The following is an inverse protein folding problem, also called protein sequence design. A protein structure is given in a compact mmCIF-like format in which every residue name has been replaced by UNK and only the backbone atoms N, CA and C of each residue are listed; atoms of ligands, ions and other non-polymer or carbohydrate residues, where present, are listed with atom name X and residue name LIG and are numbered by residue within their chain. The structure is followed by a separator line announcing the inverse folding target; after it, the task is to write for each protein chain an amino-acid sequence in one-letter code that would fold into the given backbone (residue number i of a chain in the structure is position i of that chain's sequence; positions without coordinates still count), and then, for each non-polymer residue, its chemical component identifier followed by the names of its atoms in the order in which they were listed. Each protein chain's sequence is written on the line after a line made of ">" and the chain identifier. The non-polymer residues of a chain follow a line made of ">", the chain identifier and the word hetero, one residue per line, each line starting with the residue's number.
data_IF_105793497220
#
_entry.id   IF_105793497220
#
_cell.length_a   1.000
_cell.length_b   1.000
_cell.length_c   1.000
_cell.angle_alpha   90.00
_cell.angle_beta   90.00
_cell.angle_gamma   90.00
#
_symmetry.space_group_name_H-M   'P 1'
#
loop_
_entity.id
_entity.type
_entity.pdbx_description
1 polymer ?
#
# COMPACT_ATOMS: atom_id res chain seq x y z
N UNK A 1 -0.02 13.28 0.38
CA UNK A 1 -0.07 12.28 -0.59
C UNK A 1 -0.19 10.97 0.11
N UNK A 2 -1.22 9.90 -0.23
CA UNK A 2 -1.71 8.23 0.27
C UNK A 2 -0.52 7.63 0.25
N UNK A 3 0.53 8.14 -1.26
CA UNK A 3 1.61 6.98 -1.46
C UNK A 3 2.41 7.51 -0.24
N UNK A 4 3.05 8.79 -0.03
CA UNK A 4 3.98 8.70 1.35
C UNK A 4 3.79 7.51 2.50
N UNK A 5 2.23 8.37 2.58
CA UNK A 5 1.77 7.41 4.05
C UNK A 5 1.76 6.13 3.76
N UNK A 6 1.60 5.37 2.78
CA UNK A 6 1.82 3.68 2.26
C UNK A 6 3.25 3.35 2.62
N UNK A 7 4.24 4.45 1.93
CA UNK A 7 5.50 4.17 1.88
C UNK A 7 5.97 4.06 2.98
N UNK A 8 5.63 4.82 4.48
CA UNK A 8 5.80 5.48 5.77
C UNK A 8 5.61 3.61 6.56
N UNK A 9 4.24 3.22 5.96
CA UNK A 9 3.67 2.04 6.75
C UNK A 9 4.38 0.99 6.36
N UNK A 10 5.29 0.43 5.40
CA UNK A 10 6.26 -0.20 4.47
C UNK A 10 7.51 0.08 5.93
N UNK A 11 8.01 0.99 5.74
CA UNK A 11 9.11 1.29 5.87
C UNK A 11 9.20 1.34 7.71
N UNK A 12 7.83 1.70 8.28
CA UNK A 12 8.00 1.37 9.79
C UNK A 12 8.11 -0.02 9.93
N UNK A 13 7.41 -0.39 9.17
CA UNK A 13 7.69 -2.16 9.22
C UNK A 13 8.67 -3.26 8.96
N UNK A 14 9.78 -2.11 8.36
CA UNK A 14 10.80 -3.16 7.51
C UNK A 14 10.89 -3.91 6.11
N UNK A 15 9.63 -3.20 5.82
CA UNK A 15 9.30 -4.01 4.61
C UNK A 15 10.03 -2.74 3.01
N UNK A 16 11.05 -3.76 2.37
CA UNK A 16 11.36 -3.08 1.13
C UNK A 16 10.48 -3.09 -0.09
N UNK A 17 10.23 -2.08 -0.25
CA UNK A 17 9.50 -2.10 -2.13
C UNK A 17 10.39 -2.16 -3.06
N UNK A 18 10.11 -3.32 -3.94
CA UNK A 18 10.83 -3.51 -5.05
C UNK A 18 9.98 -2.29 -6.32
N UNK A 19 9.18 -2.53 -6.48
CA UNK A 19 8.16 -1.09 -7.24
C UNK A 19 7.12 -1.20 -7.01
N UNK A 20 6.72 0.23 -7.30
CA UNK A 20 5.23 1.17 -6.74
C UNK A 20 4.53 1.83 -8.21
N UNK A 21 3.68 1.26 -8.32
CA UNK A 21 2.65 1.84 -9.89
C UNK A 21 1.58 2.10 -8.77
N UNK A 22 1.59 3.83 -9.40
CA UNK A 22 0.27 3.88 -9.16
C UNK A 22 -0.69 5.22 -10.23
N UNK A 23 -2.19 4.13 -10.30
CA UNK A 23 -2.44 4.82 -11.34
C UNK A 23 -4.30 5.21 -11.04
N UNK A 24 -4.42 6.77 -11.61
CA UNK A 24 -5.14 7.15 -11.19
C UNK A 24 -6.75 7.30 -12.40
N UNK A 25 -7.66 7.59 -12.25
CA UNK A 25 -9.07 7.58 -12.90
C UNK A 25 -9.93 8.20 -12.69
N UNK A 26 -10.34 9.24 -12.92
CA UNK A 26 -11.31 10.23 -12.42
C UNK A 26 -11.39 9.97 -10.75
N UNK A 27 -12.31 9.79 -9.99
CA UNK A 27 -12.42 10.50 -8.42
C UNK A 27 -11.50 9.02 -7.63
N UNK A 28 -10.98 7.69 -8.59
CA UNK A 28 -10.32 7.11 -7.67
C UNK A 28 -8.92 6.36 -8.42
N UNK A 29 -7.97 5.36 -7.62
CA UNK A 29 -6.85 5.68 -8.28
C UNK A 29 -6.36 4.04 -7.52
N UNK A 30 -5.89 3.34 -7.99
CA UNK A 30 -5.32 1.91 -7.49
C UNK A 30 -3.76 2.37 -7.34
N UNK A 31 -3.25 1.80 -6.36
CA UNK A 31 -1.73 1.87 -6.05
C UNK A 31 -1.34 -0.22 -5.85
N UNK A 32 -0.30 -0.30 -6.60
CA UNK A 32 0.13 -1.77 -6.57
C UNK A 32 1.50 -1.39 -6.27
N UNK A 33 2.05 -2.72 -5.04
CA UNK A 33 3.28 -2.32 -4.20
C UNK A 33 3.76 -3.83 -4.62
N UNK A 34 4.74 -4.16 -5.23
CA UNK A 34 5.71 -4.78 -5.30
C UNK A 34 6.66 -5.06 -3.98
N UNK A 35 7.13 -6.37 -3.14
CA UNK A 35 7.69 -6.32 -2.18
C UNK A 35 8.39 -6.91 -2.08
N UNK A 36 9.91 -7.69 -1.50
CA UNK A 36 10.76 -8.40 -1.45
C UNK A 36 9.92 -9.28 -0.71
N UNK A 37 9.62 -9.23 0.75
CA UNK A 37 8.65 -9.51 1.72
C UNK A 37 7.21 -9.74 1.56
N UNK A 38 6.55 -10.98 2.04
CA UNK A 38 4.97 -10.81 1.90
C UNK A 38 4.55 -9.98 3.21
N UNK A 39 3.50 -8.81 2.93
CA UNK A 39 3.10 -8.03 3.87
C UNK A 39 1.91 -8.95 5.03
N UNK A 40 2.41 -8.74 6.13
CA UNK A 40 1.83 -9.03 7.16
C UNK A 40 0.56 -8.38 6.98
N UNK A 41 -0.94 -9.51 7.41
CA UNK A 41 -2.22 -8.56 7.83
C UNK A 41 -2.47 -7.29 8.66
N UNK A 42 -1.62 -6.72 8.95
CA UNK A 42 -1.38 -5.98 10.59
C UNK A 42 -0.67 -4.72 9.41
N UNK A 43 0.05 -5.27 8.48
CA UNK A 43 0.48 -4.04 7.61
C UNK A 43 -1.24 -3.63 6.61
N UNK A 44 -1.98 -4.59 5.80
CA UNK A 44 -3.05 -4.52 5.34
C UNK A 44 -4.29 -3.94 5.87
N UNK A 45 -3.87 -4.36 7.26
CA UNK A 45 -4.69 -3.53 7.89
C UNK A 45 -4.60 -1.99 8.66
N UNK A 46 -3.13 -1.87 8.21
CA UNK A 46 -3.28 -0.42 8.72
C UNK A 46 -3.20 0.50 7.26
N UNK A 47 -2.75 0.21 6.32
CA UNK A 47 -3.32 0.60 5.07
C UNK A 47 -4.87 0.80 4.57
N UNK A 48 -5.64 -0.35 5.16
CA UNK A 48 -6.91 -0.33 5.11
C UNK A 48 -7.31 0.68 6.01
N UNK A 49 -7.23 1.41 7.20
CA UNK A 49 -7.44 2.32 8.02
C UNK A 49 -6.96 3.56 7.38
N UNK A 50 -6.23 3.83 6.49
CA UNK A 50 -6.18 5.02 5.87
C UNK A 50 -7.37 5.96 5.04
N UNK A 51 -7.19 7.20 5.57
CA UNK A 51 -8.74 8.05 5.27
C UNK A 51 -8.56 8.26 3.74
N UNK A 52 -9.62 7.54 3.17
CA UNK A 52 -10.21 7.85 1.89
C UNK A 52 -9.13 6.66 0.91
N UNK A 53 -8.64 5.35 2.03
CA UNK A 53 -8.88 4.09 1.18
C UNK A 53 -10.23 3.17 1.19
N UNK A 54 -10.46 2.60 -0.12
CA UNK A 54 -11.66 1.86 -0.62
C UNK A 54 -11.59 0.13 -0.07
N UNK A 55 -9.89 0.00 -0.32
CA UNK A 55 -9.66 -1.63 -0.28
C UNK A 55 -7.76 -1.66 -0.24
N UNK A 56 -7.64 -2.57 0.55
CA UNK A 56 -6.67 -2.85 0.50
C UNK A 56 -6.50 -4.55 1.10
N UNK A 57 -5.60 -5.54 -0.08
CA UNK A 57 -5.69 -6.82 -0.38
C UNK A 57 -3.87 -7.12 -0.77
N UNK A 58 -3.77 -8.61 -0.45
CA UNK A 58 -2.83 -9.04 -0.73
C UNK A 58 -2.77 -9.69 -2.30
N UNK A 59 -2.27 -9.92 -3.14
CA UNK A 59 -2.42 -10.00 -4.42
C UNK A 59 -1.26 -11.41 -4.74
N UNK A 60 -1.66 -12.77 -5.75
CA UNK A 60 -0.64 -13.50 -5.52
C UNK A 60 0.15 -13.21 -7.39
#
# INVERSE_FOLDING_TARGET
>A
DMIRQFTRILSDAGVNITDLTNKSRGSYAYTMIDMETRASEQIITKIASVEGVLRARIVK
#
